data_IF_007889283993
#
_entry.id   IF_007889283993
#
_cell.length_a   1.000
_cell.length_b   1.000
_cell.length_c   1.000
_cell.angle_alpha   90.00
_cell.angle_beta   90.00
_cell.angle_gamma   90.00
#
_symmetry.space_group_name_H-M   'P 1'
#
loop_
_entity.id
_entity.type
_entity.pdbx_description
1 polymer ?
#
# COMPACT_ATOMS: atom_id res chain seq x y z
N UNK A 1 34.53 -5.13 74.41
CA UNK A 1 34.33 -6.27 73.11
C UNK A 1 33.95 -5.68 72.70
N UNK A 2 33.68 -4.74 71.46
CA UNK A 2 32.11 -4.16 70.95
C UNK A 2 32.30 -4.87 69.83
N UNK A 3 31.44 -5.45 69.43
CA UNK A 3 30.87 -5.85 68.10
C UNK A 3 30.14 -5.21 67.62
N UNK A 4 30.88 -4.70 65.59
CA UNK A 4 30.22 -3.86 64.98
C UNK A 4 29.39 -4.76 64.28
N UNK A 5 28.55 -5.01 63.76
CA UNK A 5 27.22 -5.57 62.82
C UNK A 5 27.16 -5.04 61.93
N UNK A 6 27.96 -4.96 61.10
CA UNK A 6 27.76 -4.34 59.22
C UNK A 6 27.18 -5.06 58.73
N UNK A 7 25.52 -4.03 58.60
CA UNK A 7 24.17 -4.34 57.23
C UNK A 7 24.71 -3.89 56.39
N UNK A 8 24.95 -5.47 55.28
CA UNK A 8 25.09 -4.81 53.79
C UNK A 8 24.00 -4.92 53.43
N UNK A 9 23.69 -3.60 53.19
CA UNK A 9 22.08 -3.45 52.25
C UNK A 9 22.27 -3.77 50.81
N UNK A 10 21.53 -4.85 49.77
CA UNK A 10 21.86 -5.74 49.35
C UNK A 10 20.78 -4.76 48.15
N UNK A 11 21.78 -3.46 47.03
CA UNK A 11 20.73 -3.00 46.30
C UNK A 11 20.24 -3.74 45.37
N UNK A 12 18.94 -4.18 44.85
CA UNK A 12 18.82 -5.15 43.58
C UNK A 12 18.38 -3.79 42.93
N UNK A 13 19.07 -3.50 42.27
CA UNK A 13 18.84 -2.71 40.75
C UNK A 13 18.30 -3.44 40.21
N UNK A 14 17.02 -3.72 39.95
CA UNK A 14 16.23 -4.23 38.81
C UNK A 14 15.80 -3.56 37.55
N UNK A 15 17.04 -3.64 36.69
CA UNK A 15 17.11 -3.44 35.42
C UNK A 15 16.06 -4.24 34.91
N UNK A 16 15.18 -3.32 34.70
CA UNK A 16 13.86 -3.39 33.44
C UNK A 16 14.44 -3.07 32.08
N UNK A 17 15.13 -4.75 32.04
CA UNK A 17 15.31 -4.81 30.55
C UNK A 17 14.19 -4.65 29.28
N UNK A 18 13.55 -3.40 29.17
CA UNK A 18 13.32 -3.01 28.19
C UNK A 18 13.99 -3.49 26.75
N UNK A 19 13.19 -4.92 26.74
CA UNK A 19 13.58 -5.87 25.07
C UNK A 19 13.89 -4.30 24.21
N UNK A 20 14.45 -4.22 23.32
CA UNK A 20 14.08 -3.34 22.27
C UNK A 20 13.58 -4.50 20.86
N UNK A 21 13.03 -3.91 20.38
CA UNK A 21 12.00 -4.80 19.71
C UNK A 21 13.26 -5.43 18.52
N UNK A 22 13.67 -6.40 18.16
CA UNK A 22 14.35 -7.06 17.32
C UNK A 22 14.34 -6.47 16.00
N UNK A 23 15.49 -5.32 15.55
CA UNK A 23 15.50 -4.72 14.52
C UNK A 23 15.15 -5.26 12.68
N UNK A 24 14.98 -6.65 13.01
CA UNK A 24 14.85 -7.48 11.80
C UNK A 24 13.58 -8.21 11.68
N UNK A 25 12.56 -7.74 12.62
CA UNK A 25 11.54 -8.44 12.92
C UNK A 25 10.62 -7.77 11.81
N UNK A 26 9.71 -8.92 10.72
CA UNK A 26 9.13 -8.39 9.31
C UNK A 26 7.21 -9.22 9.88
N UNK A 27 6.82 -8.64 9.42
CA UNK A 27 4.98 -9.22 9.83
C UNK A 27 5.36 -10.39 9.25
N UNK A 28 4.52 -11.44 10.28
CA UNK A 28 4.54 -13.06 9.47
C UNK A 28 2.99 -13.21 9.12
N UNK A 29 2.97 -13.97 7.71
CA UNK A 29 1.45 -13.90 7.06
C UNK A 29 1.08 -15.75 7.67
N UNK A 30 -0.41 -15.91 8.26
CA UNK A 30 -0.50 -16.90 9.10
C UNK A 30 -1.39 -17.78 7.82
N UNK A 31 -1.68 -19.09 7.65
CA UNK A 31 -1.92 -19.91 7.22
C UNK A 31 -1.04 -21.44 7.44
N UNK A 32 -2.19 -22.26 7.65
CA UNK A 32 -1.97 -23.78 7.70
C UNK A 32 -1.76 -24.63 6.32
N UNK A 33 -1.85 -23.71 5.35
CA UNK A 33 -1.61 -24.15 3.81
C UNK A 33 -0.38 -23.65 3.07
N UNK A 34 0.53 -24.37 2.74
CA UNK A 34 1.54 -24.15 1.72
C UNK A 34 0.70 -23.59 0.30
N UNK A 35 0.04 -24.26 -0.18
CA UNK A 35 -0.31 -23.66 -1.27
C UNK A 35 -1.15 -22.59 -1.30
N UNK A 36 -1.94 -21.90 -0.21
CA UNK A 36 -2.29 -20.90 -0.06
C UNK A 36 -1.60 -19.68 0.26
N UNK A 37 -0.45 -20.06 0.66
CA UNK A 37 0.90 -18.90 1.06
C UNK A 37 0.96 -18.93 -0.50
N UNK A 38 1.49 -19.80 -1.20
CA UNK A 38 2.14 -19.54 -2.61
C UNK A 38 1.56 -18.57 -3.11
N UNK A 39 -0.12 -18.94 -3.46
CA UNK A 39 -1.15 -18.74 -4.14
C UNK A 39 -1.12 -16.86 -3.89
N UNK A 40 -1.01 -16.79 -2.04
CA UNK A 40 -1.12 -15.38 -1.96
C UNK A 40 0.05 -14.45 -2.24
N UNK A 41 1.68 -15.13 -1.88
CA UNK A 41 2.64 -14.91 -2.37
C UNK A 41 2.51 -14.28 -4.00
N UNK A 42 1.90 -15.10 -4.95
CA UNK A 42 2.01 -14.86 -6.41
C UNK A 42 0.75 -13.90 -6.59
N UNK A 43 -0.43 -13.88 -5.29
CA UNK A 43 -1.18 -12.38 -5.52
C UNK A 43 -0.93 -11.14 -5.76
N UNK A 44 0.05 -11.26 -4.24
CA UNK A 44 0.94 -10.44 -3.87
C UNK A 44 1.79 -9.66 -5.17
N UNK A 45 2.39 -10.43 -5.47
CA UNK A 45 3.19 -10.20 -7.05
C UNK A 45 2.34 -9.25 -7.92
N UNK A 46 0.97 -9.84 -8.43
CA UNK A 46 0.50 -9.37 -9.34
C UNK A 46 0.26 -8.30 -8.93
N UNK A 47 -0.53 -7.55 -7.66
CA UNK A 47 -0.98 -6.10 -7.16
C UNK A 47 0.36 -5.25 -6.96
N UNK A 48 1.82 -5.92 -6.71
CA UNK A 48 2.38 -4.81 -7.12
C UNK A 48 2.88 -4.57 -8.45
N UNK A 49 2.18 -5.31 -9.45
CA UNK A 49 2.63 -4.82 -11.23
C UNK A 49 1.29 -4.41 -11.41
N UNK A 50 0.26 -3.83 -10.51
CA UNK A 50 -0.85 -3.36 -11.03
C UNK A 50 -1.63 -4.26 -11.71
N UNK A 51 -1.56 -5.62 -11.87
CA UNK A 51 -2.75 -6.65 -12.44
C UNK A 51 -3.43 -7.04 -11.87
N UNK A 52 -4.61 -6.12 -11.34
CA UNK A 52 -5.76 -6.38 -10.54
C UNK A 52 -6.70 -7.43 -10.44
N UNK A 53 -6.69 -7.73 -12.05
CA UNK A 53 -7.56 -9.07 -12.04
C UNK A 53 -7.16 -10.10 -11.78
N UNK A 54 -5.88 -10.74 -12.12
CA UNK A 54 -5.18 -11.74 -11.82
C UNK A 54 -4.97 -11.60 -10.05
N UNK A 55 -4.34 -10.63 -9.82
CA UNK A 55 -4.11 -9.70 -8.47
C UNK A 55 -5.61 -11.21 -7.28
N UNK A 56 -6.58 -10.42 -7.15
CA UNK A 56 -7.97 -10.83 -6.73
C UNK A 56 -8.50 -11.93 -7.37
N UNK A 57 -8.07 -12.80 -8.54
CA UNK A 57 -8.41 -13.93 -8.90
C UNK A 57 -7.97 -15.00 -8.23
N UNK A 58 -6.49 -14.70 -8.03
CA UNK A 58 -5.24 -15.77 -7.18
C UNK A 58 -5.28 -15.36 -5.68
N UNK A 59 -6.07 -14.64 -4.96
CA UNK A 59 -6.05 -14.50 -3.83
C UNK A 59 -7.17 -15.24 -3.31
N UNK A 60 -8.52 -15.08 -4.27
CA UNK A 60 -9.78 -16.20 -4.51
C UNK A 60 -9.41 -17.47 -4.71
N UNK A 61 -8.18 -18.16 -4.80
CA UNK A 61 -7.80 -19.09 -5.49
C UNK A 61 -6.88 -19.63 -4.22
N UNK A 62 -6.63 -18.59 -3.38
CA UNK A 62 -5.93 -19.03 -2.06
C UNK A 62 -6.64 -19.20 -1.05
N UNK A 63 -7.94 -18.93 -0.98
CA UNK A 63 -8.82 -19.06 -0.01
C UNK A 63 -9.62 -20.25 -0.29
N UNK A 64 -9.64 -20.65 -1.78
CA UNK A 64 -10.13 -22.42 -2.13
C UNK A 64 -9.51 -23.24 -1.54
N UNK A 65 -8.31 -22.68 -0.90
CA UNK A 65 -6.83 -23.80 -0.58
C UNK A 65 -7.07 -24.04 1.02
N UNK A 66 -7.26 -22.23 1.72
CA UNK A 66 -7.86 -22.01 2.77
C UNK A 66 -8.38 -20.87 3.35
N UNK A 67 -9.79 -20.98 3.29
CA UNK A 67 -10.78 -20.48 4.12
C UNK A 67 -10.66 -19.52 4.98
N UNK A 68 -10.08 -19.69 5.70
CA UNK A 68 -9.33 -19.31 7.24
C UNK A 68 -8.62 -18.34 7.11
N UNK A 69 -7.74 -18.28 5.54
CA UNK A 69 -6.51 -17.24 5.90
C UNK A 69 -7.28 -15.92 5.44
N UNK A 70 -6.72 -15.69 6.86
CA UNK A 70 -6.88 -14.23 7.46
C UNK A 70 -6.34 -12.91 6.53
N UNK A 71 -4.42 -13.26 5.73
CA UNK A 71 -4.43 -11.98 4.91
C UNK A 71 -5.03 -12.31 3.47
N UNK A 72 -5.16 -13.24 3.02
CA UNK A 72 -6.25 -13.22 1.83
C UNK A 72 -7.37 -12.34 1.78
N UNK A 73 -8.17 -12.58 2.68
CA UNK A 73 -9.44 -12.25 3.12
C UNK A 73 -9.26 -10.91 3.20
N UNK A 74 -8.01 -10.36 4.35
CA UNK A 74 -7.87 -9.02 4.51
C UNK A 74 -7.64 -8.01 2.97
N UNK A 75 -6.83 -8.68 2.20
CA UNK A 75 -6.25 -7.80 1.18
C UNK A 75 -7.66 -7.32 0.09
N UNK A 76 -8.38 -8.41 -0.05
CA UNK A 76 -9.66 -8.64 -0.54
C UNK A 76 -10.80 -7.57 -0.14
N UNK A 77 -10.97 -7.56 1.39
CA UNK A 77 -11.47 -6.60 2.12
C UNK A 77 -11.15 -5.10 2.07
N UNK A 78 -10.05 -5.13 1.60
CA UNK A 78 -9.48 -3.81 1.49
C UNK A 78 -9.55 -3.13 0.52
N UNK A 79 -9.60 -3.90 -0.55
CA UNK A 79 -9.52 -3.97 -2.36
C UNK A 79 -10.88 -3.28 -2.49
N UNK A 80 -12.09 -4.38 -2.13
CA UNK A 80 -13.68 -3.63 -2.24
C UNK A 80 -14.05 -2.24 -1.15
N UNK A 81 -12.96 -1.99 -0.04
CA UNK A 81 -13.60 -0.76 0.59
C UNK A 81 -13.59 0.35 -0.22
N UNK A 82 -12.13 0.07 -0.35
CA UNK A 82 -11.26 1.23 -1.36
C UNK A 82 -12.16 1.58 -2.89
N UNK A 83 -12.88 0.35 -3.30
CA UNK A 83 -13.49 0.47 -4.64
C UNK A 83 -14.77 0.61 -4.71
N UNK A 84 -15.18 1.14 -3.01
CA UNK A 84 -16.52 1.09 -2.82
C UNK A 84 -17.82 0.14 -3.20
N UNK A 85 -17.27 -1.19 -2.99
CA UNK A 85 -18.33 -2.32 -3.58
C UNK A 85 -18.81 -2.72 -1.77
N UNK A 86 -19.62 -2.42 -1.34
CA UNK A 86 -20.15 -2.61 0.31
C UNK A 86 -20.27 -4.27 0.11
N UNK A 87 -20.92 -4.69 -0.81
CA UNK A 87 -20.93 -6.48 -0.75
C UNK A 87 -20.26 -7.42 -0.60
N UNK A 88 -19.16 -7.06 -1.50
CA UNK A 88 -17.74 -7.49 -1.42
C UNK A 88 -17.10 -7.54 -0.14
N UNK A 89 -17.22 -5.96 -0.01
CA UNK A 89 -16.79 -5.81 1.15
C UNK A 89 -16.85 -6.37 2.84
N UNK A 90 -17.96 -6.80 3.09
CA UNK A 90 -18.93 -7.45 3.67
C UNK A 90 -18.63 -8.68 3.99
N UNK A 91 -18.35 -9.44 3.00
CA UNK A 91 -18.36 -10.36 2.82
C UNK A 91 -16.81 -11.21 3.09
N UNK A 92 -15.85 -10.12 2.69
CA UNK A 92 -14.24 -10.71 3.43
C UNK A 92 -14.06 -10.06 4.61
N UNK A 93 -14.56 -8.86 4.96
CA UNK A 93 -14.53 -8.69 5.98
C UNK A 93 -14.77 -9.87 7.74
N UNK A 94 -16.31 -9.93 6.92
CA UNK A 94 -16.76 -10.90 7.90
C UNK A 94 -16.04 -12.52 7.81
N UNK A 95 -15.55 -12.89 6.88
CA UNK A 95 -14.32 -13.86 6.40
C UNK A 95 -13.13 -13.58 6.95
N UNK A 96 -12.19 -12.39 7.28
CA UNK A 96 -11.45 -12.24 7.85
C UNK A 96 -11.31 -12.33 9.54
N UNK A 97 -12.82 -11.07 10.00
CA UNK A 97 -12.95 -11.14 10.89
C UNK A 97 -13.21 -12.40 12.11
N UNK A 98 -13.94 -13.13 11.77
CA UNK A 98 -14.27 -14.94 11.92
C UNK A 98 -13.52 -15.94 11.97
N UNK A 99 -12.32 -15.82 11.24
CA UNK A 99 -11.29 -16.27 10.80
C UNK A 99 -10.56 -17.30 12.56
N UNK A 100 -10.69 -18.79 12.08
CA UNK A 100 -10.29 -19.40 13.55
C UNK A 100 -8.82 -19.42 13.71
N UNK A 101 -8.04 -19.25 12.76
CA UNK A 101 -6.55 -19.49 12.74
C UNK A 101 -5.85 -18.38 13.49
N UNK A 102 -4.96 -19.06 14.47
CA UNK A 102 -4.18 -18.37 15.37
C UNK A 102 -3.49 -16.81 14.69
N UNK A 103 -4.07 -15.68 14.78
CA UNK A 103 -3.16 -14.89 13.89
C UNK A 103 -2.11 -14.27 14.64
N UNK A 104 -0.79 -13.58 14.07
CA UNK A 104 -0.02 -13.02 14.60
C UNK A 104 -0.47 -11.51 15.14
N UNK A 105 0.52 -10.81 16.10
CA UNK A 105 0.33 -9.26 16.38
C UNK A 105 0.50 -8.78 15.67
N UNK A 106 0.83 -8.78 14.45
CA UNK A 106 0.45 -7.70 12.81
C UNK A 106 -1.25 -7.69 12.61
N UNK A 107 -1.25 -9.50 12.28
CA UNK A 107 -2.79 -9.81 11.95
C UNK A 107 -3.94 -8.85 12.63
N UNK A 108 -3.43 -9.37 14.47
CA UNK A 108 -4.57 -8.81 14.95
C UNK A 108 -4.56 -7.57 14.88
N UNK A 109 -3.60 -6.56 14.92
CA UNK A 109 -3.74 -5.28 14.43
C UNK A 109 -4.88 -4.84 13.56
N UNK A 110 -4.38 -5.83 12.19
CA UNK A 110 -4.93 -5.18 10.73
C UNK A 110 -6.57 -5.68 11.26
N UNK A 111 -6.74 -7.05 11.85
CA UNK A 111 -8.41 -7.19 12.55
C UNK A 111 -8.85 -6.47 13.62
N UNK A 112 -8.44 -5.66 13.72
CA UNK A 112 -9.15 -4.49 14.91
C UNK A 112 -8.97 -3.14 14.05
N UNK A 113 -8.11 -2.87 12.94
CA UNK A 113 -8.40 -1.66 11.84
C UNK A 113 -9.12 -1.77 11.18
N UNK A 114 -9.79 -3.19 10.35
CA UNK A 114 -10.94 -4.01 10.30
C UNK A 114 -12.35 -3.88 10.93
N UNK A 115 -12.24 -4.58 11.78
CA UNK A 115 -13.45 -4.28 12.65
C UNK A 115 -13.89 -2.88 12.60
N UNK A 116 -12.97 -1.71 12.94
CA UNK A 116 -13.22 -0.48 13.38
C UNK A 116 -13.64 0.23 11.78
N UNK A 117 -13.20 -0.16 10.74
CA UNK A 117 -13.84 0.00 9.59
C UNK A 117 -15.12 -0.46 8.77
N UNK A 118 -15.50 -1.21 9.42
CA UNK A 118 -16.60 -2.20 9.45
C UNK A 118 -17.57 -1.39 10.30
N UNK A 119 -17.22 -0.93 11.09
CA UNK A 119 -18.28 0.16 11.98
C UNK A 119 -18.75 1.47 11.13
N UNK A 120 -17.81 1.59 10.37
CA UNK A 120 -17.99 3.19 9.53
C UNK A 120 -17.12 4.14 10.20
N UNK A 121 -15.60 3.50 10.96
CA UNK A 121 -14.65 4.41 11.46
C UNK A 121 -13.64 4.58 10.63
N UNK A 122 -13.65 5.76 9.44
CA UNK A 122 -12.30 5.67 8.56
C UNK A 122 -11.16 5.85 9.00
N UNK A 123 -10.72 6.68 10.06
CA UNK A 123 -9.45 6.87 10.92
C UNK A 123 -8.94 5.63 12.00
N UNK A 124 -7.91 5.01 10.93
CA UNK A 124 -7.60 3.87 11.54
C UNK A 124 -6.16 3.72 11.69
N UNK A 125 -5.43 5.09 11.50
CA UNK A 125 -4.13 5.45 11.34
C UNK A 125 -3.42 5.14 12.49
N UNK A 126 -3.74 5.04 14.38
CA UNK A 126 -3.44 4.66 14.68
C UNK A 126 -2.86 3.14 15.23
N UNK A 127 -3.66 1.68 14.62
CA UNK A 127 -3.68 0.82 13.97
C UNK A 127 -2.02 0.50 13.17
N UNK A 128 -2.06 1.34 12.10
CA UNK A 128 -1.02 1.56 11.51
C UNK A 128 0.09 2.23 12.10
N UNK A 129 0.25 3.03 12.73
CA UNK A 129 1.42 3.59 13.76
C UNK A 129 2.17 2.56 14.46
N UNK A 130 1.18 1.83 15.51
CA UNK A 130 1.53 0.83 15.98
C UNK A 130 2.26 -0.68 15.15
N UNK A 131 1.78 -0.78 13.98
CA UNK A 131 2.69 -1.90 13.21
C UNK A 131 3.98 -1.62 12.64
N UNK A 132 3.78 -0.25 12.46
CA UNK A 132 5.43 0.66 12.24
C UNK A 132 6.15 0.34 13.60
N UNK A 133 5.86 0.74 14.45
CA UNK A 133 6.54 1.13 15.66
C UNK A 133 6.91 -0.61 16.00
N UNK A 134 6.24 -1.45 15.71
CA UNK A 134 6.54 -3.01 16.13
C UNK A 134 7.35 -3.77 14.91
N UNK A 135 7.66 -2.82 13.40
CA UNK A 135 7.93 -3.61 12.46
C UNK A 135 8.74 -2.44 11.88
N UNK A 136 9.80 -1.74 12.03
CA UNK A 136 9.90 -0.40 11.85
C UNK A 136 10.85 -0.70 9.94
N UNK A 137 11.48 -2.36 10.22
CA UNK A 137 12.62 -2.30 9.07
C UNK A 137 11.39 -3.14 7.76
N UNK A 138 10.00 -2.99 8.17
CA UNK A 138 9.19 -4.08 7.67
C UNK A 138 8.63 -3.17 6.34
N UNK A 139 8.63 -2.64 4.69
CA UNK A 139 7.77 -2.18 3.66
C UNK A 139 6.37 -2.16 4.53
N UNK A 140 5.41 -3.63 4.42
CA UNK A 140 4.21 -3.80 4.35
C UNK A 140 3.75 -3.05 5.66
N UNK A 141 4.68 -2.68 6.86
CA UNK A 141 4.12 -1.85 8.33
C UNK A 141 3.48 -0.49 7.61
N UNK A 142 4.54 0.07 6.76
CA UNK A 142 4.68 1.53 6.12
C UNK A 142 3.55 0.79 5.15
N UNK A 143 2.89 0.37 4.73
CA UNK A 143 1.61 0.42 3.33
C UNK A 143 0.60 0.20 3.81
N UNK A 144 0.62 -0.23 5.08
CA UNK A 144 -0.87 -0.55 6.14
C UNK A 144 -0.59 0.79 6.50
N UNK A 145 0.42 1.72 7.14
CA UNK A 145 -0.35 3.11 7.93
C UNK A 145 -0.29 3.96 6.55
N UNK A 146 0.10 4.01 5.62
CA UNK A 146 -0.31 5.18 3.93
C UNK A 146 -1.63 4.56 3.91
N UNK A 147 -2.19 3.39 3.98
CA UNK A 147 -3.25 3.11 3.35
C UNK A 147 -4.69 3.47 4.39
N UNK A 148 -4.02 3.76 5.84
CA UNK A 148 -4.98 4.02 6.84
C UNK A 148 -5.56 5.68 6.64
N UNK A 149 -3.97 6.08 6.30
CA UNK A 149 -3.83 7.94 6.03
C UNK A 149 -4.87 8.21 4.88
N UNK A 150 -4.43 7.65 3.98
CA UNK A 150 -5.53 7.70 2.67
C UNK A 150 -7.34 7.76 2.89
N UNK A 151 -7.15 6.76 4.21
CA UNK A 151 -8.43 6.93 4.20
C UNK A 151 -9.22 7.88 4.82
N UNK A 152 -8.07 7.87 5.83
CA UNK A 152 -8.38 9.34 6.91
C UNK A 152 -8.36 10.94 6.07
N UNK A 153 -7.81 10.73 5.07
CA UNK A 153 -7.48 11.80 4.21
C UNK A 153 -5.75 12.88 4.45
N UNK A 154 -5.44 12.32 5.65
CA UNK A 154 -4.22 12.97 6.00
C UNK A 154 -2.89 12.70 4.92
N UNK A 155 -3.27 13.28 3.75
CA UNK A 155 -2.29 13.47 2.71
C UNK A 155 -0.67 13.50 3.18
N UNK A 156 -0.76 14.66 4.04
CA UNK A 156 0.50 14.77 4.90
C UNK A 156 1.41 13.92 5.15
N UNK A 157 0.94 13.18 6.51
CA UNK A 157 0.71 11.87 6.87
C UNK A 157 1.66 10.95 5.99
N UNK A 158 0.77 11.01 4.71
CA UNK A 158 0.86 10.13 3.34
C UNK A 158 2.46 10.19 3.33
N UNK A 159 3.14 11.55 3.16
CA UNK A 159 3.83 12.05 2.61
C UNK A 159 5.16 11.52 3.89
N UNK A 160 5.06 11.94 4.99
CA UNK A 160 5.82 11.57 6.09
C UNK A 160 6.31 10.33 6.19
N UNK A 161 4.98 9.17 6.01
CA UNK A 161 5.08 7.69 5.92
C UNK A 161 6.18 7.27 4.67
N UNK A 162 5.86 7.58 4.01
CA UNK A 162 6.67 7.07 2.61
C UNK A 162 8.01 7.59 2.28
N UNK A 163 8.17 8.82 2.81
CA UNK A 163 9.41 9.44 2.90
C UNK A 163 10.74 8.46 3.56
N UNK A 164 9.45 8.17 4.98
CA UNK A 164 10.34 6.52 5.71
C UNK A 164 10.16 5.50 5.31
N UNK A 165 9.25 4.96 4.09
CA UNK A 165 9.64 3.67 3.45
C UNK A 165 10.23 3.50 2.59
N UNK A 166 10.75 4.17 1.79
CA UNK A 166 11.60 4.31 0.57
C UNK A 166 13.41 4.31 1.13
N UNK A 167 13.27 5.13 2.30
CA UNK A 167 14.51 4.61 2.70
C UNK A 167 15.26 3.36 3.29
N UNK A 168 14.04 2.60 3.45
CA UNK A 168 14.12 1.01 4.33
C UNK A 168 13.41 0.08 2.45
N UNK A 169 12.88 0.13 2.08
CA UNK A 169 13.06 -0.34 0.76
C UNK A 169 13.63 -1.06 -0.12
N UNK A 170 14.34 -2.13 -0.26
CA UNK A 170 14.88 -2.77 -1.16
C UNK A 170 14.45 -1.87 -2.81
N UNK A 171 13.64 -2.32 -3.06
CA UNK A 171 12.76 -1.15 -4.62
C UNK A 171 11.59 -0.67 -3.61
N UNK A 172 12.15 0.71 -3.76
CA UNK A 172 10.89 2.57 -3.68
C UNK A 172 10.20 2.32 -4.44
N UNK A 173 10.34 2.01 -5.81
CA UNK A 173 9.39 2.01 -6.79
C UNK A 173 8.23 2.48 -6.88
N UNK A 174 7.23 1.40 -5.86
CA UNK A 174 5.90 1.82 -5.50
C UNK A 174 5.43 2.75 -4.77
N UNK A 175 6.16 2.87 -3.78
CA UNK A 175 6.21 4.22 -2.31
C UNK A 175 6.60 5.53 -3.62
N UNK A 176 7.18 5.47 -4.47
CA UNK A 176 7.11 7.13 -5.55
C UNK A 176 6.35 7.10 -6.28
N UNK A 177 5.66 6.39 -6.64
CA UNK A 177 4.00 5.94 -6.86
C UNK A 177 2.96 6.98 -6.29
N UNK A 178 3.04 5.89 -5.22
CA UNK A 178 1.96 6.57 -3.97
C UNK A 178 2.34 8.17 -3.46
N UNK A 179 4.00 8.52 -3.74
CA UNK A 179 4.14 9.62 -3.09
C UNK A 179 3.62 10.72 -4.20
N UNK A 180 3.78 10.60 -5.47
CA UNK A 180 3.03 11.40 -6.31
C UNK A 180 1.56 11.63 -6.51
N UNK A 181 1.00 10.41 -5.98
CA UNK A 181 -0.46 10.42 -5.68
C UNK A 181 -0.72 11.22 -4.64
N UNK A 182 0.01 11.10 -3.23
CA UNK A 182 -0.33 11.73 -2.04
C UNK A 182 0.10 13.55 -2.33
N UNK A 183 1.64 13.97 -3.31
CA UNK A 183 1.05 15.40 -3.24
C UNK A 183 0.73 15.65 -4.14
N UNK A 184 0.12 14.83 -5.40
CA UNK A 184 -1.19 15.54 -6.41
C UNK A 184 -2.13 15.65 -5.19
N UNK A 185 -2.82 14.82 -4.16
CA UNK A 185 -3.56 15.43 -3.35
C UNK A 185 -3.46 16.66 -2.77
N UNK A 186 -2.10 16.99 -2.57
CA UNK A 186 -1.83 18.50 -1.91
C UNK A 186 -1.57 19.26 -2.80
N UNK A 187 -1.88 19.14 -4.44
CA UNK A 187 -1.36 20.45 -5.35
C UNK A 187 -0.30 20.62 -5.58
N UNK A 188 1.02 20.08 -5.19
CA UNK A 188 2.31 20.39 -5.03
C UNK A 188 2.89 19.65 -6.35
N UNK A 189 2.42 19.79 -7.52
CA UNK A 189 2.38 19.22 -8.57
C UNK A 189 3.96 19.37 -9.34
N UNK A 190 4.62 19.96 -8.86
CA UNK A 190 6.43 20.38 -8.82
C UNK A 190 7.02 18.84 -8.58
N UNK A 191 6.21 18.47 -7.15
CA UNK A 191 7.04 17.35 -6.07
C UNK A 191 6.40 15.95 -6.54
N UNK A 192 4.84 16.30 -7.26
CA UNK A 192 4.29 15.07 -7.74
C UNK A 192 4.98 14.31 -9.09
N UNK A 193 5.18 15.40 -10.11
CA UNK A 193 6.23 15.48 -11.48
C UNK A 193 7.32 14.46 -10.93
N UNK A 194 8.39 15.18 -9.27
CA UNK A 194 9.99 14.72 -9.54
C UNK A 194 9.76 12.79 -9.39
N UNK A 195 8.89 12.79 -8.26
CA UNK A 195 8.32 11.57 -7.31
C UNK A 195 7.93 10.56 -8.48
N UNK A 196 6.60 11.04 -9.70
CA UNK A 196 6.73 9.99 -10.74
C UNK A 196 7.49 9.75 -11.60
N UNK A 197 8.68 10.61 -12.01
CA UNK A 197 9.84 10.62 -12.74
C UNK A 197 10.91 9.88 -11.99
N UNK A 198 11.22 9.83 -10.68
CA UNK A 198 11.57 8.39 -9.87
C UNK A 198 11.00 6.97 -10.06
N UNK A 199 9.62 7.01 -10.09
CA UNK A 199 8.84 5.76 -10.15
C UNK A 199 9.16 5.16 -11.47
N UNK A 200 9.78 5.95 -12.86
CA UNK A 200 9.70 6.01 -14.34
C UNK A 200 11.38 5.56 -14.04
N UNK A 201 12.14 6.09 -13.46
CA UNK A 201 13.27 5.80 -13.41
C UNK A 201 13.87 4.44 -13.09
N UNK A 202 13.30 3.95 -11.35
CA UNK A 202 13.40 2.75 -11.15
C UNK A 202 12.74 1.60 -11.68
N UNK A 203 11.52 1.98 -12.81
CA UNK A 203 11.10 0.83 -13.31
C UNK A 203 10.13 1.11 -15.03
N UNK A 204 11.27 1.32 -16.08
CA UNK A 204 11.39 1.82 -16.93
C UNK A 204 10.29 0.99 -17.82
N UNK A 205 10.17 -0.49 -17.38
CA UNK A 205 9.67 -1.31 -18.47
C UNK A 205 8.10 -1.53 -17.96
N UNK A 206 7.72 -1.33 -16.75
CA UNK A 206 6.37 -1.52 -15.76
C UNK A 206 5.44 -0.01 -16.95
N UNK A 207 4.41 -1.05 -17.51
CA UNK A 207 3.14 0.07 -18.42
C UNK A 207 2.60 1.31 -16.77
N UNK A 208 2.78 0.68 -15.91
CA UNK A 208 1.61 1.03 -15.05
C UNK A 208 2.63 3.25 -14.43
N UNK A 209 3.99 3.08 -14.76
CA UNK A 209 4.65 4.55 -14.45
C UNK A 209 4.61 5.48 -15.18
N UNK A 210 3.90 4.98 -16.82
CA UNK A 210 3.67 5.96 -17.64
C UNK A 210 1.83 6.24 -16.93
N UNK A 211 1.55 4.87 -17.11
CA UNK A 211 -0.31 5.34 -16.54
C UNK A 211 -0.45 6.38 -15.83
N UNK A 212 0.11 6.77 -14.36
CA UNK A 212 0.82 7.31 -13.55
C UNK A 212 1.07 8.44 -13.87
N UNK A 213 1.67 8.44 -14.62
CA UNK A 213 2.52 10.09 -15.20
C UNK A 213 1.32 10.27 -16.00
N UNK A 214 0.60 9.86 -16.93
CA UNK A 214 -0.77 10.13 -17.57
C UNK A 214 -1.57 10.71 -16.77
N UNK A 215 -2.19 10.14 -15.44
CA UNK A 215 -2.88 10.78 -14.56
C UNK A 215 -2.42 11.77 -13.71
N UNK A 216 -1.28 12.22 -13.57
CA UNK A 216 -0.85 13.85 -13.15
C UNK A 216 -0.55 14.58 -14.09
N UNK A 217 -0.37 14.54 -15.39
CA UNK A 217 -0.85 15.41 -16.11
C UNK A 217 -2.40 15.69 -16.72
N UNK A 218 -3.31 14.68 -16.66
CA UNK A 218 -4.50 14.67 -16.54
C UNK A 218 -4.72 15.59 -15.71
N UNK A 219 -4.52 15.44 -14.79
CA UNK A 219 -4.92 16.79 -13.30
C UNK A 219 -4.48 18.06 -13.61
N UNK A 220 -3.14 18.38 -14.24
CA UNK A 220 -2.72 19.81 -14.67
C UNK A 220 -3.37 19.82 -16.10
N UNK A 221 -3.90 19.50 -16.37
CA UNK A 221 -4.47 20.00 -17.38
C UNK A 221 -3.46 20.08 -18.74
N UNK A 222 -2.27 19.28 -18.96
CA UNK A 222 -1.71 19.38 -19.42
C UNK A 222 -1.93 17.44 -20.39
N UNK A 223 -3.38 17.98 -21.75
CA UNK A 223 -3.31 17.20 -22.04
C UNK A 223 -2.50 16.36 -23.39
N UNK A 224 -2.03 16.81 -23.42
CA UNK A 224 -0.99 16.31 -24.88
C UNK A 224 0.00 15.73 -24.59
N UNK A 225 0.24 16.06 -23.20
CA UNK A 225 1.57 14.97 -22.41
C UNK A 225 0.94 13.86 -22.16
N UNK A 226 -0.35 13.88 -21.04
CA UNK A 226 -1.34 12.68 -20.60
C UNK A 226 -1.62 12.18 -21.80
N UNK A 227 -1.99 12.15 -22.88
CA UNK A 227 -2.38 11.25 -24.07
C UNK A 227 -0.75 10.54 -24.60
N UNK A 228 0.20 11.35 -24.77
CA UNK A 228 1.81 10.46 -24.83
C UNK A 228 1.98 9.74 -23.47
N UNK A 229 1.93 9.91 -22.51
CA UNK A 229 1.91 8.83 -21.30
C UNK A 229 1.12 7.60 -21.18
N UNK A 230 0.14 7.99 -21.75
CA UNK A 230 -1.35 6.84 -21.74
C UNK A 230 -0.35 5.92 -23.30
N UNK A 231 -0.43 6.34 -23.90
CA UNK A 231 -0.01 6.04 -25.49
C UNK A 231 1.47 4.74 -25.25
N UNK A 232 2.36 5.24 -24.15
CA UNK A 232 3.61 4.34 -23.73
C UNK A 232 2.76 3.20 -23.25
N UNK A 233 1.93 3.49 -22.01
CA UNK A 233 1.72 2.40 -21.18
C UNK A 233 0.92 1.52 -22.28
N UNK A 234 0.08 1.96 -22.53
CA UNK A 234 -0.34 0.83 -23.53
C UNK A 234 -0.01 0.43 -24.86
N UNK A 235 0.95 0.52 -25.50
CA UNK A 235 1.95 0.36 -26.43
C UNK A 235 2.74 -0.59 -25.87
N UNK A 236 3.50 -0.60 -24.19
CA UNK A 236 4.06 -1.76 -23.27
C UNK A 236 2.80 -2.90 -22.91
N UNK A 237 1.71 -2.58 -22.65
CA UNK A 237 0.50 -3.60 -22.25
C UNK A 237 -1.00 -3.08 -22.97
N UNK A 238 -1.22 -3.45 -24.06
CA UNK A 238 -2.63 -3.45 -23.96
C UNK A 238 -3.62 -3.46 -23.88
N UNK A 239 -3.91 -3.46 -22.64
CA UNK A 239 -4.50 -3.88 -21.18
C UNK A 239 -4.82 -2.40 -20.44
N UNK A 240 -3.96 -1.52 -20.81
CA UNK A 240 -3.43 0.02 -20.09
C UNK A 240 -4.09 1.12 -21.04
N UNK A 241 -4.79 2.41 -20.23
CA UNK A 241 -4.94 3.25 -20.29
C UNK A 241 -5.50 3.78 -22.03
N UNK A 242 -5.80 2.72 -22.71
CA UNK A 242 -6.02 3.06 -24.16
C UNK A 242 -7.58 4.45 -24.10
N UNK A 243 -8.66 3.94 -22.78
CA UNK A 243 -9.84 5.09 -23.13
C UNK A 243 -9.04 6.14 -22.16
N UNK A 244 -8.31 6.07 -21.50
CA UNK A 244 -7.80 7.21 -20.60
C UNK A 244 -7.27 8.42 -22.28
N UNK A 245 -6.07 7.43 -22.52
CA UNK A 245 -5.52 8.31 -23.69
C UNK A 245 -6.27 8.75 -24.60
N UNK A 246 -7.59 8.35 -24.98
CA UNK A 246 -8.77 9.03 -25.85
C UNK A 246 -9.17 10.39 -25.23
N UNK A 247 -9.42 9.96 -23.96
CA UNK A 247 -9.95 11.14 -23.01
C UNK A 247 -9.19 12.04 -23.21
N UNK A 248 -8.34 11.85 -23.06
CA UNK A 248 -7.01 13.37 -23.14
C UNK A 248 -7.16 14.05 -24.34
N UNK A 249 -6.58 13.00 -25.41
CA UNK A 249 -6.76 13.45 -26.81
C UNK A 249 -7.86 14.80 -26.85
N UNK A 250 -9.03 14.03 -26.58
CA UNK A 250 -10.64 14.41 -26.78
C UNK A 250 -10.72 16.30 -26.08
N UNK A 251 -10.46 16.28 -24.25
CA UNK A 251 -9.87 17.70 -23.80
C UNK A 251 -8.73 18.19 -24.76
N UNK A 252 -7.76 17.89 -25.36
CA UNK A 252 -6.86 18.78 -25.56
C UNK A 252 -7.77 19.07 -27.03
N UNK A 253 -8.04 18.75 -27.82
CA UNK A 253 -8.93 19.12 -28.47
C UNK A 253 -10.07 20.35 -28.42
N UNK A 254 -11.03 19.64 -27.59
CA UNK A 254 -11.50 20.90 -26.95
C UNK A 254 -11.37 22.17 -26.52
N UNK A 255 -10.17 22.27 -25.79
CA UNK A 255 -9.50 23.19 -24.90
C UNK A 255 -8.38 23.76 -26.20
N UNK A 256 -7.82 23.44 -26.87
CA UNK A 256 -6.81 24.24 -28.22
C UNK A 256 -7.53 24.50 -29.07
N UNK A 257 -8.86 23.92 -29.61
CA UNK A 257 -9.34 24.16 -30.59
C UNK A 257 -8.74 23.23 -32.58
N UNK A 258 -8.02 22.56 -31.76
CA UNK A 258 -7.21 22.30 -33.10
C UNK A 258 -7.09 20.26 -32.97
N UNK A 259 -6.56 19.64 -33.98
CA UNK A 259 -6.75 18.45 -33.48
C UNK A 259 -4.75 18.16 -33.07
N UNK A 260 -4.89 16.83 -31.92
CA UNK A 260 -3.71 16.46 -31.70
C UNK A 260 -2.63 15.79 -32.37
N UNK A 261 -1.68 16.54 -33.00
CA UNK A 261 -0.82 15.66 -33.96
C UNK A 261 -0.38 14.27 -33.44
N UNK A 262 -0.41 13.65 -33.38
CA UNK A 262 -0.02 12.30 -33.17
C UNK A 262 1.46 11.81 -33.88
N UNK A 263 2.71 12.11 -32.97
CA UNK A 263 3.62 11.66 -33.53
C UNK A 263 3.35 9.94 -33.68
N UNK A 264 3.81 9.83 -34.98
CA UNK A 264 3.74 7.99 -34.74
C UNK A 264 5.73 7.75 -34.31
N UNK A 265 4.96 6.99 -33.23
CA UNK A 265 6.05 6.21 -32.13
C UNK A 265 7.12 5.04 -33.23
#
# INVERSE_FOLDING_TARGET
MKRIFLLTMLLITGTLLFSQPAKDKFMSVTTNSKSALSLYNQAMQYFDKVKLDKALETFKKALHQDPDFFMANYQLAFYYLLNRASGDFDEYSDAAINCKTELSDAEKLLKDALISLKQGHTDVTDEGKKLVDMYPNDPDSYNNLVSFQSLAGDSTGMVETLNKAIKIASNPASFYNQLGYAYMMLKQSDKAEEAFDKYIELEPKNPNVYDSKGDFYMLIKKYDKAYESYMIAYSMDPSFSHDKAELAKQLYEQTEGKKLEIISM
#
